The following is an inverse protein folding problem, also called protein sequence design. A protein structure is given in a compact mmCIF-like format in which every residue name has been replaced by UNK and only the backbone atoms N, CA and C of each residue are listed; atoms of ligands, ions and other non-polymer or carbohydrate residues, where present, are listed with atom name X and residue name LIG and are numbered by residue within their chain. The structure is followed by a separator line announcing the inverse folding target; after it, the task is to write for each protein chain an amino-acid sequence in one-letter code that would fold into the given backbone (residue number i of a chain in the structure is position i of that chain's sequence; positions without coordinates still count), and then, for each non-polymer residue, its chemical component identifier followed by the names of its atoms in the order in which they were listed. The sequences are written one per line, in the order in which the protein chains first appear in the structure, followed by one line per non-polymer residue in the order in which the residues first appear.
data_IF_972832188052
#
_entry.id   IF_972832188052
#
_cell.length_a   1.000
_cell.length_b   1.000
_cell.length_c   1.000
_cell.angle_alpha   90.00
_cell.angle_beta   90.00
_cell.angle_gamma   90.00
#
_symmetry.space_group_name_H-M   'P 1'
#
loop_
_entity.id
_entity.type
_entity.pdbx_description
1 polymer ?
#
# COMPACT_ATOMS: atom_id res chain seq x y z
N UNK A 1 -16.83 -16.08 -6.15
CA UNK A 1 -17.81 -15.37 -5.27
C UNK A 1 -16.64 -15.07 -4.10
N UNK A 2 -16.49 -13.68 -3.33
CA UNK A 2 -15.35 -13.45 -2.15
C UNK A 2 -16.60 -14.06 -0.95
N UNK A 3 -15.95 -13.98 0.07
CA UNK A 3 -16.41 -14.72 1.02
C UNK A 3 -16.39 -13.31 1.96
N UNK A 4 -17.16 -13.17 3.30
CA UNK A 4 -17.28 -12.35 3.94
C UNK A 4 -15.60 -11.76 4.75
N UNK A 5 -15.19 -13.25 4.82
CA UNK A 5 -13.41 -12.66 5.21
C UNK A 5 -12.64 -11.92 4.35
N UNK A 6 -12.88 -12.12 3.05
CA UNK A 6 -12.34 -11.76 2.13
C UNK A 6 -12.91 -10.00 1.96
N UNK A 7 -13.78 -9.94 2.28
CA UNK A 7 -14.65 -8.20 2.41
C UNK A 7 -13.98 -7.69 3.47
N UNK A 8 -13.88 -8.47 4.66
CA UNK A 8 -13.26 -8.02 5.68
C UNK A 8 -11.88 -7.45 5.74
N UNK A 9 -11.05 -8.14 4.80
CA UNK A 9 -9.52 -8.13 4.56
C UNK A 9 -9.77 -6.44 3.87
N UNK A 10 -10.66 -6.79 2.53
CA UNK A 10 -10.51 -5.73 1.60
C UNK A 10 -10.54 -4.24 2.35
N UNK A 11 -11.96 -4.32 3.44
CA UNK A 11 -12.34 -3.04 4.14
C UNK A 11 -11.45 -2.63 5.27
N UNK A 12 -10.41 -3.70 5.85
CA UNK A 12 -9.38 -3.62 6.78
C UNK A 12 -8.40 -2.89 6.16
N UNK A 13 -7.78 -3.37 4.95
CA UNK A 13 -6.97 -2.31 4.04
C UNK A 13 -7.38 -1.23 3.68
N UNK A 14 -8.55 -0.75 3.06
CA UNK A 14 -9.01 0.39 3.02
C UNK A 14 -9.03 1.33 3.90
N UNK A 15 -9.59 0.69 5.15
CA UNK A 15 -9.69 1.84 5.98
C UNK A 15 -8.14 2.26 6.93
N UNK A 16 -7.46 1.18 6.48
CA UNK A 16 -5.67 1.75 7.15
C UNK A 16 -5.14 2.83 6.09
N UNK A 17 -5.83 2.37 4.33
CA UNK A 17 -4.95 3.75 3.50
C UNK A 17 -5.97 5.43 4.16
N UNK A 18 -7.26 4.92 4.15
CA UNK A 18 -8.22 6.31 4.41
C UNK A 18 -7.76 6.74 5.88
N UNK A 19 -7.28 6.04 6.92
CA UNK A 19 -7.16 6.59 8.11
C UNK A 19 -5.44 7.13 8.47
N UNK A 20 -4.99 6.52 7.30
CA UNK A 20 -3.18 7.19 6.68
C UNK A 20 -3.85 8.68 6.30
N UNK A 21 -4.57 9.01 5.34
CA UNK A 21 -4.69 9.74 4.85
C UNK A 21 -5.50 10.96 5.85
N UNK A 22 -6.18 10.75 6.69
CA UNK A 22 -6.78 11.30 7.76
C UNK A 22 -5.50 11.60 8.85
N UNK A 23 -4.32 11.28 9.06
CA UNK A 23 -4.00 11.36 10.33
C UNK A 23 -3.05 12.82 10.01
N UNK A 24 -2.94 13.55 10.81
CA UNK A 24 -2.51 14.75 11.55
C UNK A 24 -1.67 14.99 12.84
N UNK A 25 -0.39 16.10 12.65
CA UNK A 25 0.20 16.18 11.52
C UNK A 25 1.14 15.48 10.75
N UNK A 26 1.34 15.78 9.02
CA UNK A 26 2.08 14.91 8.37
C UNK A 26 2.89 16.38 7.78
N UNK A 27 4.02 16.48 8.14
CA UNK A 27 5.28 16.89 7.78
C UNK A 27 5.60 16.70 6.03
N UNK A 28 5.34 17.57 4.96
CA UNK A 28 5.88 17.65 3.82
C UNK A 28 5.15 16.50 2.81
N UNK A 29 3.72 16.17 3.36
CA UNK A 29 2.50 15.27 2.69
C UNK A 29 1.73 15.93 2.83
N UNK A 30 -0.09 15.65 2.13
CA UNK A 30 -1.34 16.35 2.51
C UNK A 30 -1.65 16.49 3.61
N UNK A 31 -1.43 17.09 4.48
CA UNK A 31 -1.88 16.98 5.79
C UNK A 31 -3.49 18.22 5.96
N UNK A 32 -4.44 17.10 6.77
CA UNK A 32 -5.52 17.15 6.39
C UNK A 32 -6.14 18.61 7.37
N UNK A 33 -4.87 19.85 8.17
CA UNK A 33 -5.11 20.41 8.76
C UNK A 33 -4.45 21.80 7.79
N UNK A 34 -3.80 21.36 6.30
CA UNK A 34 -3.91 22.49 5.10
C UNK A 34 -4.93 22.96 4.73
N UNK A 35 -6.14 22.51 5.04
CA UNK A 35 -7.37 22.32 4.20
C UNK A 35 -7.77 24.07 3.95
N UNK A 36 -7.16 24.94 4.10
CA UNK A 36 -7.69 26.10 3.91
C UNK A 36 -7.16 26.17 2.61
N UNK A 37 -6.65 25.95 1.86
CA UNK A 37 -6.76 25.70 0.35
C UNK A 37 -7.38 24.65 -0.58
N UNK A 38 -8.41 25.28 -0.51
CA UNK A 38 -9.90 24.66 -1.32
C UNK A 38 -9.58 23.75 -2.70
N UNK A 39 -7.63 23.84 -3.70
CA UNK A 39 -7.34 22.84 -3.94
C UNK A 39 -6.94 21.61 -3.14
N UNK A 40 -6.25 21.94 -2.34
CA UNK A 40 -6.00 21.06 -1.01
C UNK A 40 -6.97 19.83 -0.16
N UNK A 41 -8.01 20.75 -0.43
CA UNK A 41 -9.55 19.88 0.17
C UNK A 41 -10.17 19.40 -0.53
N UNK A 42 -10.57 19.38 -1.99
CA UNK A 42 -10.46 18.96 -3.11
C UNK A 42 -10.11 17.60 -3.16
N UNK A 43 -8.56 17.68 -3.40
CA UNK A 43 -7.68 16.43 -3.70
C UNK A 43 -7.75 15.49 -2.42
N UNK A 44 -7.83 15.85 -1.12
CA UNK A 44 -8.23 14.89 -0.14
C UNK A 44 -9.42 14.17 -0.55
N UNK A 45 -10.40 14.82 -0.67
CA UNK A 45 -11.67 14.45 -0.70
C UNK A 45 -11.63 13.48 -1.92
N UNK A 46 -11.30 13.89 -2.79
CA UNK A 46 -11.15 12.95 -4.08
C UNK A 46 -10.39 11.44 -3.76
N UNK A 47 -9.00 11.39 -2.76
CA UNK A 47 -8.64 10.83 -2.46
C UNK A 47 -9.46 9.67 -1.52
N UNK A 48 -10.11 10.50 -0.71
CA UNK A 48 -10.35 9.36 0.29
C UNK A 48 -11.84 8.79 -0.34
N UNK A 49 -12.29 9.20 -1.29
CA UNK A 49 -13.22 8.84 -2.17
C UNK A 49 -12.57 7.86 -3.43
N UNK A 50 -11.82 8.00 -4.32
CA UNK A 50 -11.51 6.92 -4.87
C UNK A 50 -10.22 5.46 -4.37
N UNK A 51 -10.61 6.11 -3.00
CA UNK A 51 -9.97 4.74 -2.03
C UNK A 51 -10.79 3.90 -1.91
N UNK A 52 -12.14 4.06 -1.91
CA UNK A 52 -13.14 3.48 -1.28
C UNK A 52 -13.11 2.30 -2.77
N UNK A 53 -13.01 2.82 -3.97
CA UNK A 53 -13.10 1.86 -5.57
C UNK A 53 -12.12 0.94 -5.41
N UNK A 54 -11.42 0.48 -4.59
CA UNK A 54 -10.25 -0.63 -4.02
C UNK A 54 -10.85 -1.89 -3.43
N UNK A 55 -11.98 -1.83 -2.63
CA UNK A 55 -12.13 -2.54 -1.83
C UNK A 55 -12.72 -3.52 -2.75
N UNK A 56 -13.61 -3.92 -3.90
CA UNK A 56 -14.27 -4.95 -4.94
C UNK A 56 -12.78 -5.73 -5.46
N UNK A 57 -11.92 -4.89 -5.73
CA UNK A 57 -9.99 -5.61 -6.25
C UNK A 57 -9.73 -5.90 -5.21
N UNK A 58 -9.37 -5.69 -3.75
CA UNK A 58 -8.52 -6.17 -2.80
C UNK A 58 -9.58 -7.68 -2.25
N UNK A 59 -10.99 -7.54 -2.40
CA UNK A 59 -11.39 -8.67 -1.61
C UNK A 59 -11.41 -9.66 -3.01
N UNK A 60 -11.66 -9.41 -4.49
CA UNK A 60 -11.17 -10.54 -5.51
C UNK A 60 -9.82 -10.89 -4.75
N UNK A 61 -8.97 -9.95 -4.83
CA UNK A 61 -7.45 -10.60 -4.47
C UNK A 61 -7.32 -11.43 -3.49
N UNK A 62 -8.13 -10.99 -2.39
CA UNK A 62 -8.00 -12.41 -1.18
C UNK A 62 -8.75 -13.60 -1.35
N UNK A 63 -9.78 -13.66 -1.94
CA UNK A 63 -10.74 -14.18 -3.07
C UNK A 63 -9.49 -15.33 -3.93
N UNK A 64 -8.71 -14.91 -4.56
CA UNK A 64 -7.67 -15.42 -5.33
C UNK A 64 -7.16 -16.45 -4.75
N UNK A 65 -6.34 -15.67 -3.63
CA UNK A 65 -5.41 -16.00 -2.86
C UNK A 65 -5.77 -17.28 -1.85
N UNK A 66 -6.96 -17.18 -1.33
CA UNK A 66 -7.60 -18.06 -0.50
C UNK A 66 -7.82 -19.27 -1.38
N UNK A 67 -8.43 -19.28 -2.90
CA UNK A 67 -8.74 -20.19 -3.35
C UNK A 67 -7.35 -21.28 -4.25
N UNK A 68 -6.42 -19.84 -4.28
CA UNK A 68 -5.19 -21.16 -4.78
C UNK A 68 -4.28 -21.99 -3.22
N UNK A 69 -4.85 -21.27 -2.53
CA UNK A 69 -3.77 -22.12 -1.12
C UNK A 69 -2.01 -21.88 -1.08
N UNK A 70 -1.81 -21.44 -1.73
CA UNK A 70 -0.42 -20.86 -2.08
C UNK A 70 0.35 -19.65 -2.63
N UNK A 71 1.46 -19.31 -2.38
CA UNK A 71 2.11 -18.32 -3.17
C UNK A 71 2.83 -18.82 -4.53
N UNK A 72 1.77 -19.26 -5.24
CA UNK A 72 2.31 -19.77 -6.73
C UNK A 72 2.53 -18.61 -7.59
N UNK A 73 3.15 -19.00 -9.24
CA UNK A 73 3.30 -18.28 -10.45
C UNK A 73 1.35 -17.88 -11.11
N UNK A 74 1.33 -18.70 -10.87
CA UNK A 74 -0.39 -18.72 -10.96
C UNK A 74 -0.96 -17.34 -9.96
N UNK A 75 -1.24 -17.74 -8.95
CA UNK A 75 -1.35 -16.56 -8.25
C UNK A 75 -1.00 -15.07 -8.55
N UNK A 76 0.47 -14.89 -8.26
CA UNK A 76 0.53 -13.69 -9.12
C UNK A 76 0.39 -13.00 -10.69
N UNK A 77 -0.05 -14.09 -11.04
CA UNK A 77 -0.36 -13.59 -12.90
C UNK A 77 -1.85 -13.14 -12.32
N UNK A 78 -2.81 -14.21 -11.38
CA UNK A 78 -3.96 -13.42 -11.14
C UNK A 78 -4.41 -11.85 -10.61
N UNK A 79 -3.61 -12.21 -9.54
CA UNK A 79 -3.06 -11.03 -8.97
C UNK A 79 -3.33 -9.58 -9.68
N UNK A 80 -2.19 -9.67 -10.56
CA UNK A 80 -2.11 -8.88 -11.67
C UNK A 80 -3.24 -8.39 -12.56
N UNK A 81 -4.00 -9.55 -12.44
CA UNK A 81 -4.94 -9.20 -13.79
C UNK A 81 -6.34 -8.53 -13.14
N UNK A 82 -6.42 -8.67 -11.43
CA UNK A 82 -7.59 -8.12 -10.75
C UNK A 82 -6.89 -7.00 -10.41
N UNK A 83 -5.47 -6.69 -10.22
CA UNK A 83 -4.92 -4.93 -10.27
C UNK A 83 -4.91 -3.88 -11.23
N UNK A 84 -4.82 -4.69 -12.13
CA UNK A 84 -4.70 -3.92 -13.80
C UNK A 84 -6.63 -3.70 -13.68
N UNK A 85 -7.35 -4.36 -13.53
CA UNK A 85 -9.15 -4.18 -13.20
C UNK A 85 -9.62 -2.52 -12.34
N UNK A 86 -8.63 -3.22 -11.50
CA UNK A 86 -8.99 -2.13 -10.07
C UNK A 86 -8.16 -1.06 -10.35
N UNK A 87 -7.00 -1.18 -10.93
CA UNK A 87 -6.75 0.47 -11.25
C UNK A 87 -7.25 0.84 -12.47
N UNK A 88 -8.05 0.67 -13.02
CA UNK A 88 -9.02 1.46 -13.86
C UNK A 88 -9.92 1.81 -13.49
N UNK A 89 -10.48 0.94 -12.52
CA UNK A 89 -12.36 1.42 -11.58
C UNK A 89 -11.61 2.28 -10.64
N UNK A 90 -10.25 2.79 -9.99
CA UNK A 90 -10.20 3.22 -9.08
C UNK A 90 -9.29 4.90 -9.83
N UNK A 91 -9.34 4.82 -11.73
CA UNK A 91 -8.75 5.78 -11.97
C UNK A 91 -10.17 6.20 -12.38
N UNK A 92 -11.23 6.00 -12.77
CA UNK A 92 -12.70 6.26 -12.88
C UNK A 92 -13.34 6.98 -12.20
N UNK A 93 -12.89 7.22 -10.26
CA UNK A 93 -13.32 7.12 -9.47
C UNK A 93 -12.53 8.53 -8.61
N UNK A 94 -11.56 9.04 -9.51
CA UNK A 94 -10.48 10.09 -9.08
C UNK A 94 -9.25 9.95 -9.53
N UNK A 95 -9.28 8.40 -9.77
CA UNK A 95 -7.54 8.11 -9.33
C UNK A 95 -6.77 7.86 -8.46
N UNK A 96 -5.54 7.79 -8.30
CA UNK A 96 -4.44 8.09 -7.51
C UNK A 96 -4.24 6.18 -6.91
N UNK A 97 -3.44 6.50 -5.84
CA UNK A 97 -3.35 4.81 -5.55
C UNK A 97 -2.83 4.05 -5.94
N UNK A 98 -2.31 3.93 -7.31
CA UNK A 98 -1.44 2.89 -7.71
C UNK A 98 -0.21 2.22 -6.57
N UNK A 99 0.40 3.15 -5.96
CA UNK A 99 1.34 2.16 -5.13
C UNK A 99 1.19 1.88 -3.77
N UNK A 100 -0.29 2.25 -3.35
CA UNK A 100 -0.92 1.46 -2.67
C UNK A 100 -1.65 0.33 -3.06
N UNK A 101 -2.43 0.49 -3.81
CA UNK A 101 -2.84 -0.58 -4.63
C UNK A 101 -1.99 -1.85 -4.53
N UNK A 102 -0.63 -1.69 -5.23
CA UNK A 102 0.26 -2.83 -5.50
C UNK A 102 0.37 -3.50 -3.89
N UNK A 103 1.15 -2.55 -2.90
CA UNK A 103 1.15 -3.11 -1.46
C UNK A 103 0.14 -3.30 -0.84
N UNK A 104 -0.90 -3.18 -0.85
CA UNK A 104 -2.16 -3.61 -0.14
C UNK A 104 -2.83 -4.87 -0.80
N UNK A 105 -2.74 -4.92 -2.09
CA UNK A 105 -3.21 -6.30 -2.58
C UNK A 105 -2.33 -7.34 -2.64
N UNK A 106 -1.13 -7.26 -2.28
CA UNK A 106 0.26 -8.37 -1.77
C UNK A 106 -0.54 -8.62 0.05
N UNK A 107 -0.28 -7.72 0.05
CA UNK A 107 -0.53 -7.89 1.76
C UNK A 107 -1.75 -8.21 1.63
N UNK A 108 -3.21 -8.05 1.47
CA UNK A 108 -4.36 -8.34 1.73
C UNK A 108 -4.63 -10.31 1.28
N UNK A 109 -3.53 -10.53 -0.33
CA UNK A 109 -3.55 -11.78 -0.79
C UNK A 109 -2.77 -12.60 0.38
N UNK A 110 -1.74 -11.99 0.55
CA UNK A 110 -0.58 -12.63 2.03
C UNK A 110 -1.77 -13.31 3.42
N UNK A 111 -2.26 -11.97 3.68
CA UNK A 111 -2.97 -12.25 4.77
C UNK A 111 -4.38 -13.28 4.81
N UNK A 112 -4.87 -13.53 3.64
CA UNK A 112 -5.78 -14.59 3.14
C UNK A 112 -4.81 -15.79 2.89
N UNK A 113 -4.08 -16.11 2.70
CA UNK A 113 -3.29 -17.54 2.87
C UNK A 113 -2.95 -17.31 4.19
N UNK A 114 -2.16 -17.01 5.01
CA UNK A 114 -2.51 -17.49 6.35
C UNK A 114 -3.51 -16.06 7.34
N UNK A 115 -4.56 -17.42 7.21
CA UNK A 115 -5.44 -16.95 8.59
C UNK A 115 -5.13 -16.63 10.34
N UNK A 116 -5.28 -15.51 10.60
CA UNK A 116 -4.81 -15.47 12.05
C UNK A 116 -2.84 -15.90 12.24
N UNK A 117 -2.46 -15.01 11.00
CA UNK A 117 -0.77 -15.14 10.60
C UNK A 117 -0.42 -13.34 11.59
N UNK A 118 0.57 -13.49 11.83
CA UNK A 118 1.52 -11.97 12.54
C UNK A 118 1.57 -10.93 11.32
N UNK A 119 1.90 -9.95 11.42
CA UNK A 119 2.32 -9.01 10.26
C UNK A 119 3.71 -9.66 9.54
N UNK A 120 4.40 -9.72 10.36
CA UNK A 120 5.82 -10.54 10.15
C UNK A 120 5.77 -11.22 8.95
N UNK A 121 4.69 -12.87 9.17
CA UNK A 121 4.14 -13.64 8.99
C UNK A 121 3.41 -13.43 7.12
N UNK A 122 2.35 -12.57 7.30
CA UNK A 122 1.99 -11.48 6.07
C UNK A 122 3.20 -11.17 5.09
N UNK A 123 3.65 -10.51 5.98
CA UNK A 123 5.10 -10.01 5.04
C UNK A 123 6.11 -10.80 4.19
N UNK A 124 6.54 -11.94 4.74
CA UNK A 124 7.06 -13.10 4.29
C UNK A 124 6.50 -13.86 3.61
N UNK A 125 5.18 -13.70 3.64
CA UNK A 125 4.45 -14.60 2.50
C UNK A 125 4.28 -13.93 1.11
N UNK A 126 4.10 -12.24 1.35
CA UNK A 126 3.84 -11.37 0.27
C UNK A 126 4.73 -11.45 -0.09
N UNK A 127 6.14 -11.29 0.03
CA UNK A 127 7.39 -11.99 -0.43
C UNK A 127 7.56 -13.17 -1.16
N UNK A 128 7.11 -14.01 -0.73
CA UNK A 128 6.72 -15.33 -1.32
C UNK A 128 6.06 -15.05 -3.03
N UNK A 129 4.96 -14.63 -2.69
CA UNK A 129 4.43 -13.53 -4.00
C UNK A 129 4.90 -12.98 -4.98
N UNK A 130 5.45 -11.98 -4.41
CA UNK A 130 6.10 -10.98 -4.85
C UNK A 130 7.46 -11.28 -5.44
N UNK A 131 8.08 -12.38 -5.30
CA UNK A 131 9.59 -12.95 -6.25
C UNK A 131 8.91 -13.46 -7.52
N UNK A 132 7.57 -14.00 -7.74
CA UNK A 132 7.22 -14.37 -9.34
C UNK A 132 6.36 -13.28 -9.75
N UNK A 133 7.45 -13.57 -10.93
CA UNK A 133 6.82 -12.39 -12.31
C UNK A 133 5.23 -12.22 -12.42
N UNK A 134 5.40 -11.10 -13.25
CA UNK A 134 3.78 -11.09 -13.48
C UNK A 134 3.42 -11.09 -15.10
N UNK A 135 4.21 -12.00 -15.70
CA UNK A 135 4.31 -12.10 -17.23
C UNK A 135 3.24 -11.37 -18.16
N UNK A 136 2.48 -10.93 -17.51
CA UNK A 136 1.14 -9.98 -18.72
C UNK A 136 1.08 -7.81 -18.13
N UNK A 137 2.66 -8.23 -17.23
CA UNK A 137 2.74 -6.76 -16.90
C UNK A 137 3.05 -5.93 -17.75
N UNK A 138 2.59 -4.32 -17.78
CA UNK A 138 2.84 -3.92 -18.72
C UNK A 138 4.00 -3.51 -19.12
N UNK A 139 4.34 -3.59 -20.45
CA UNK A 139 5.40 -3.04 -20.95
C UNK A 139 5.89 -1.97 -20.89
N UNK A 140 5.63 -0.91 -20.80
CA UNK A 140 5.64 0.28 -19.99
C UNK A 140 6.33 0.84 -18.91
N UNK A 141 7.19 1.42 -18.47
CA UNK A 141 7.41 1.17 -17.13
C UNK A 141 6.16 2.60 -16.96
N UNK A 142 5.81 2.22 -15.43
CA UNK A 142 5.60 3.62 -14.65
C UNK A 142 6.56 4.64 -13.94
N UNK A 143 5.87 5.62 -13.91
CA UNK A 143 6.48 6.81 -12.86
C UNK A 143 7.49 6.17 -11.87
N UNK A 144 6.55 5.29 -10.91
CA UNK A 144 7.55 4.35 -10.18
C UNK A 144 8.95 3.86 -10.69
N UNK A 145 8.93 3.05 -11.28
CA UNK A 145 9.79 2.48 -11.39
C UNK A 145 10.86 3.17 -12.80
N UNK A 146 10.18 4.32 -13.42
CA UNK A 146 11.26 5.04 -13.87
C UNK A 146 11.94 5.97 -13.34
N UNK A 147 11.44 6.33 -12.15
CA UNK A 147 12.23 7.06 -10.76
C UNK A 147 12.97 5.56 -9.91
N UNK A 148 12.45 4.88 -10.26
CA UNK A 148 13.66 3.77 -9.31
C UNK A 148 14.38 3.14 -10.21
N UNK A 149 14.96 2.89 -11.13
CA UNK A 149 15.86 2.77 -12.33
C UNK A 149 16.74 3.94 -12.27
N UNK A 150 15.86 5.24 -12.06
CA UNK A 150 17.06 6.74 -12.59
C UNK A 150 17.72 6.24 -11.14
N UNK A 151 17.34 6.68 -9.85
CA UNK A 151 18.15 7.02 -8.73
C UNK A 151 17.94 5.46 -8.02
N UNK A 152 18.00 4.45 -8.36
CA UNK A 152 18.12 3.44 -7.29
C UNK A 152 17.46 2.96 -6.12
N UNK A 153 16.63 3.98 -5.79
CA UNK A 153 15.22 3.66 -5.43
C UNK A 153 14.70 1.95 -5.43
N UNK A 154 13.89 1.21 -4.55
CA UNK A 154 13.71 -0.01 -4.45
C UNK A 154 12.37 0.45 -5.36
N UNK A 155 11.70 0.89 -4.41
CA UNK A 155 9.97 0.98 -5.00
C UNK A 155 9.48 0.15 -4.42
N UNK A 156 7.69 0.43 -4.68
CA UNK A 156 7.41 -0.73 -3.81
C UNK A 156 7.65 -2.06 -4.30
N UNK A 157 7.97 -2.28 -5.51
CA UNK A 157 8.30 -3.46 -6.30
C UNK A 157 9.29 -4.17 -5.11
N UNK A 158 10.82 -3.35 -5.05
CA UNK A 158 11.29 -3.69 -3.98
C UNK A 158 11.09 -4.38 -3.05
N UNK A 159 10.38 -3.01 -2.37
CA UNK A 159 10.16 -3.19 -0.60
C UNK A 159 9.24 -4.50 -1.03
N UNK A 160 7.96 -5.26 -1.03
CA UNK A 160 7.63 -6.89 -1.36
C UNK A 160 8.80 -7.84 -1.70
N UNK A 161 9.37 -7.66 -2.55
CA UNK A 161 10.69 -8.44 -3.06
C UNK A 161 11.62 -8.85 -2.17
N UNK A 162 11.45 -7.77 -0.58
CA UNK A 162 12.76 -7.67 0.12
C UNK A 162 11.75 -8.28 1.55
N UNK A 163 10.24 -8.22 1.19
CA UNK A 163 9.14 -8.42 2.28
C UNK A 163 9.04 -7.72 3.23
N UNK A 164 8.49 -6.67 2.35
CA UNK A 164 8.08 -5.13 3.50
C UNK A 164 8.94 -4.69 4.70
N UNK A 165 10.26 -4.24 4.25
CA UNK A 165 11.51 -4.07 5.41
C UNK A 165 10.63 -2.89 6.00
N UNK A 166 10.65 -1.44 5.88
CA UNK A 166 9.94 -0.42 6.01
C UNK A 166 8.49 -0.86 6.86
N UNK A 167 8.00 -1.60 6.40
CA UNK A 167 6.46 -1.79 6.94
C UNK A 167 6.79 -2.93 8.50
N UNK A 168 7.88 -3.61 8.52
CA UNK A 168 7.67 -4.61 9.45
C UNK A 168 8.60 -3.70 10.87
N UNK A 169 9.77 -2.22 10.36
CA UNK A 169 10.03 -1.46 11.29
C UNK A 169 8.73 -0.14 11.86
N UNK A 170 8.09 0.14 11.06
CA UNK A 170 6.73 0.55 11.37
C UNK A 170 5.95 -0.17 11.89
N UNK A 171 5.38 -1.66 12.12
CA UNK A 171 4.72 -2.22 12.85
C UNK A 171 5.25 -2.15 14.57
N UNK A 172 6.99 -1.88 14.49
CA UNK A 172 7.77 -2.05 15.41
C UNK A 172 7.69 -0.75 15.71
N UNK A 173 7.76 0.30 15.53
CA UNK A 173 7.74 1.53 16.05
C UNK A 173 6.37 1.83 16.57
N UNK A 174 4.96 1.68 16.02
CA UNK A 174 4.01 1.23 16.42
C UNK A 174 3.78 0.73 17.22
N UNK A 175 3.99 -0.43 17.73
CA UNK A 175 4.07 -1.17 18.61
C UNK A 175 4.98 -1.05 20.26
N UNK A 176 5.66 -0.21 19.98
CA UNK A 176 6.63 0.33 21.20
C UNK A 176 5.82 1.54 21.47
N UNK A 177 5.74 2.05 20.45
CA UNK A 177 4.73 3.27 21.49
C UNK A 177 3.47 3.29 21.95
N UNK A 178 2.75 2.24 21.31
CA UNK A 178 1.45 1.73 22.14
C UNK A 178 1.94 1.17 23.66
N UNK A 179 2.85 0.60 23.62
CA UNK A 179 3.37 -0.09 24.73
C UNK A 179 3.85 1.24 25.92
N UNK A 180 4.20 2.16 25.53
CA UNK A 180 4.76 3.76 26.33
C UNK A 180 3.11 3.98 26.53
N UNK A 181 2.56 3.94 26.52
CA UNK A 181 1.12 4.36 26.40
C UNK A 181 0.78 5.81 26.02
N UNK A 182 1.74 5.78 24.45
CA UNK A 182 1.15 6.67 22.81
C UNK A 182 -0.68 6.35 23.14
N UNK A 183 -1.00 7.31 22.79
CA UNK A 183 -2.51 7.09 21.62
C UNK A 183 -2.47 6.59 20.37
N UNK A 184 -3.35 5.62 19.80
CA UNK A 184 -3.44 5.86 18.33
C UNK A 184 -2.64 6.67 17.43
N UNK A 185 -3.21 7.96 17.83
CA UNK A 185 -2.55 8.82 16.48
C UNK A 185 -1.20 8.71 17.07
N UNK A 186 -0.86 9.10 17.78
CA UNK A 186 0.52 9.24 17.97
C UNK A 186 1.30 8.03 17.64
N UNK A 187 0.85 6.71 18.24
CA UNK A 187 1.65 5.60 17.45
C UNK A 187 1.78 5.85 15.97
N UNK A 188 0.70 5.76 15.18
CA UNK A 188 0.26 5.82 14.42
C UNK A 188 1.26 7.09 13.22
N UNK A 189 1.95 8.04 14.28
CA UNK A 189 2.30 9.17 13.42
C UNK A 189 3.79 8.56 13.27
N UNK A 190 4.43 8.17 14.27
CA UNK A 190 5.43 7.42 14.92
C UNK A 190 5.89 6.21 14.32
N UNK A 191 5.02 5.79 13.49
CA UNK A 191 5.22 4.65 12.72
C UNK A 191 5.13 5.07 11.63
N UNK A 192 4.64 6.21 10.80
CA UNK A 192 4.08 7.31 9.72
C UNK A 192 5.63 7.50 9.48
N UNK A 193 6.43 8.72 10.43
CA UNK A 193 8.01 9.22 10.36
C UNK A 193 8.56 8.21 9.91
N UNK A 194 8.74 6.96 10.81
CA UNK A 194 9.64 5.94 10.59
C UNK A 194 9.58 5.35 9.49
N UNK A 195 8.33 5.07 8.67
CA UNK A 195 8.35 5.12 7.03
C UNK A 195 9.10 5.85 6.43
N UNK A 196 8.83 7.56 6.85
CA UNK A 196 8.98 8.76 5.87
C UNK A 196 10.79 8.59 6.10
N UNK A 197 11.31 8.49 7.08
CA UNK A 197 12.38 8.78 7.72
C UNK A 197 13.59 7.99 6.94
N UNK A 198 13.34 6.72 6.30
CA UNK A 198 14.15 5.49 5.68
C UNK A 198 13.22 5.26 4.35
N UNK A 199 12.24 5.99 4.14
CA UNK A 199 11.93 4.94 2.63
C UNK A 199 12.17 6.11 1.77
N UNK A 200 13.51 5.84 1.06
CA UNK A 200 13.49 6.48 -0.54
C UNK A 200 11.68 6.70 -1.46
N UNK A 201 11.30 7.61 -0.67
CA UNK A 201 9.67 7.73 -2.00
C UNK A 201 10.25 8.06 -3.14
N UNK A 202 9.76 7.64 -4.12
CA UNK A 202 9.59 7.24 -5.48
C UNK A 202 8.69 8.47 -5.93
N UNK A 203 7.50 8.95 -5.50
CA UNK A 203 6.79 9.98 -5.52
C UNK A 203 7.56 11.58 -5.44
N UNK A 204 8.13 11.31 -4.51
CA UNK A 204 8.82 12.47 -3.81
C UNK A 204 10.24 12.68 -5.14
N UNK A 205 10.79 11.46 -5.55
CA UNK A 205 11.56 11.47 -6.10
C UNK A 205 11.53 12.67 -7.49
N UNK A 206 10.10 11.77 -8.03
CA UNK A 206 9.82 12.21 -9.11
C UNK A 206 9.24 13.63 -9.53
N UNK A 207 8.93 14.61 -8.23
CA UNK A 207 8.08 15.37 -8.54
C UNK A 207 9.17 16.65 -7.98
N UNK A 208 10.16 16.16 -6.74
CA UNK A 208 10.50 17.39 -6.67
C UNK A 208 12.55 17.06 -6.79
N UNK A 209 13.04 15.47 -7.12
CA UNK A 209 14.21 15.16 -7.29
C UNK A 209 14.67 14.75 -5.93
N UNK A 210 15.98 14.85 -5.99
CA UNK A 210 16.58 14.26 -5.20
C UNK A 210 16.86 15.02 -3.47
N UNK A 211 16.64 16.38 -4.09
CA UNK A 211 16.40 17.50 -3.28
C UNK A 211 15.33 17.42 -2.00
N UNK A 212 14.09 16.09 -2.73
CA UNK A 212 12.78 16.36 -1.73
C UNK A 212 12.89 15.23 -0.86
N UNK A 213 13.63 14.53 -0.57
CA UNK A 213 14.12 13.73 0.20
C UNK A 213 15.09 13.91 1.35
N UNK A 214 15.61 15.38 1.19
CA UNK A 214 16.31 16.05 2.59
C UNK A 214 15.41 16.42 3.51
#
# INVERSE_FOLDING_TARGET
MSSREDEALAHAAVTALTGQLALAPKPGLPDPRDLDARTTRLDHCALRWSAKALVPGLAAMAAAARRTGEPTPGLRGELGAIGRCTEHSVGLAGGGHRGALWALGLLVAAAALNPGGTGWDVAATAKGIARHPDKRAPRRPSRGSSVSAKYGAAGARGEARAGFPHVRRALDALAAARKAGATEAEARLDALLTVMSTLQDTELLYTAGPLGLR
#
